data_IF_692802857234
#
_entry.id   IF_692802857234
#
_cell.length_a   1.000
_cell.length_b   1.000
_cell.length_c   1.000
_cell.angle_alpha   90.00
_cell.angle_beta   90.00
_cell.angle_gamma   90.00
#
_symmetry.space_group_name_H-M   'P 1'
#
loop_
_entity.id
_entity.type
_entity.pdbx_description
1 polymer ?
#
# COMPACT_ATOMS: atom_id res chain seq x y z
N UNK A 1 -18.84 -5.11 -40.96
CA UNK A 1 -19.82 -4.90 -39.76
C UNK A 1 -18.91 -3.84 -38.80
N UNK A 2 -19.65 -3.01 -38.21
CA UNK A 2 -19.51 -1.84 -37.73
C UNK A 2 -19.05 -2.56 -35.96
N UNK A 3 -17.66 -2.52 -35.24
CA UNK A 3 -17.73 -2.78 -34.04
C UNK A 3 -18.80 -3.24 -33.23
N UNK A 4 -19.59 -1.95 -33.32
CA UNK A 4 -20.94 -2.14 -32.41
C UNK A 4 -21.46 -3.10 -32.44
N UNK A 5 -22.07 -3.81 -33.87
CA UNK A 5 -22.89 -4.88 -34.60
C UNK A 5 -22.43 -5.55 -33.98
N UNK A 6 -21.35 -6.39 -34.04
CA UNK A 6 -20.23 -7.29 -33.44
C UNK A 6 -20.14 -7.12 -31.92
N UNK A 7 -20.56 -6.21 -31.10
CA UNK A 7 -21.01 -6.41 -29.49
C UNK A 7 -21.84 -6.83 -29.44
N UNK A 8 -22.80 -6.28 -29.78
CA UNK A 8 -24.42 -6.80 -29.91
C UNK A 8 -24.35 -8.39 -29.99
N UNK A 9 -24.17 -8.62 -31.02
CA UNK A 9 -23.81 -9.82 -31.40
C UNK A 9 -23.25 -11.12 -30.29
N UNK A 10 -22.11 -10.44 -29.63
CA UNK A 10 -21.90 -11.29 -28.77
C UNK A 10 -22.38 -10.98 -27.09
N UNK A 11 -22.73 -10.02 -26.89
CA UNK A 11 -24.11 -9.85 -25.76
C UNK A 11 -24.99 -10.72 -25.78
N UNK A 12 -25.58 -11.00 -27.59
CA UNK A 12 -26.92 -11.80 -27.27
C UNK A 12 -26.31 -13.73 -27.04
N UNK A 13 -25.27 -13.66 -27.69
CA UNK A 13 -24.14 -15.00 -27.49
C UNK A 13 -24.36 -15.61 -25.82
N UNK A 14 -23.96 -14.42 -25.05
CA UNK A 14 -23.92 -14.74 -23.73
C UNK A 14 -25.35 -15.01 -22.99
N UNK A 15 -26.52 -15.03 -23.90
CA UNK A 15 -27.53 -15.07 -23.24
C UNK A 15 -27.93 -16.50 -24.36
N UNK A 16 -27.43 -17.44 -24.78
CA UNK A 16 -28.10 -18.50 -25.26
C UNK A 16 -27.87 -19.64 -24.21
N UNK A 17 -28.42 -21.04 -24.28
CA UNK A 17 -28.59 -22.34 -23.28
C UNK A 17 -27.55 -22.65 -23.79
N UNK A 18 -26.52 -22.43 -24.38
CA UNK A 18 -25.53 -23.37 -24.36
C UNK A 18 -24.17 -22.76 -23.82
N UNK A 19 -23.63 -23.21 -22.91
CA UNK A 19 -22.40 -22.94 -21.93
C UNK A 19 -21.39 -22.76 -22.76
N UNK A 20 -20.77 -23.68 -23.95
CA UNK A 20 -19.99 -23.25 -24.75
C UNK A 20 -19.90 -22.31 -25.46
N UNK A 21 -20.78 -21.59 -26.14
CA UNK A 21 -21.21 -20.62 -27.02
C UNK A 21 -20.83 -18.91 -25.71
N UNK A 22 -21.56 -19.36 -24.60
CA UNK A 22 -20.72 -18.35 -23.97
C UNK A 22 -19.99 -17.86 -23.64
N UNK A 23 -19.03 -19.23 -23.38
CA UNK A 23 -17.63 -19.19 -22.91
C UNK A 23 -16.58 -19.03 -23.98
N UNK A 24 -16.88 -19.34 -25.12
CA UNK A 24 -16.80 -18.32 -26.14
C UNK A 24 -17.02 -17.43 -26.77
N UNK A 25 -18.16 -16.62 -26.59
CA UNK A 25 -18.63 -15.02 -26.37
C UNK A 25 -17.96 -14.27 -25.18
N UNK A 26 -17.81 -15.01 -24.21
CA UNK A 26 -16.62 -14.18 -23.24
C UNK A 26 -15.21 -14.25 -23.68
N UNK A 27 -14.80 -15.23 -24.01
CA UNK A 27 -13.26 -14.97 -24.79
C UNK A 27 -13.50 -13.62 -25.98
N UNK A 28 -14.07 -13.65 -26.77
CA UNK A 28 -14.18 -12.88 -27.84
C UNK A 28 -14.34 -11.21 -27.18
N UNK A 29 -15.25 -11.48 -26.37
CA UNK A 29 -15.62 -10.08 -25.77
C UNK A 29 -14.14 -9.49 -24.67
N UNK A 30 -13.80 -10.42 -24.24
CA UNK A 30 -12.41 -10.06 -23.57
C UNK A 30 -11.67 -9.37 -24.63
N UNK A 31 -11.01 -10.06 -25.91
CA UNK A 31 -10.02 -9.81 -27.15
C UNK A 31 -10.84 -8.23 -27.53
N UNK A 32 -12.37 -8.21 -27.49
CA UNK A 32 -12.73 -6.30 -27.72
C UNK A 32 -12.24 -5.79 -26.94
N UNK A 33 -12.54 -6.06 -25.88
CA UNK A 33 -12.20 -5.52 -24.58
C UNK A 33 -10.52 -4.41 -24.42
N UNK A 34 -9.76 -6.01 -24.77
CA UNK A 34 -8.41 -5.60 -24.77
C UNK A 34 -7.52 -4.62 -26.25
N UNK A 35 -8.50 -4.57 -27.03
CA UNK A 35 -8.63 -3.77 -28.09
C UNK A 35 -8.93 -2.60 -28.03
N UNK A 36 -9.80 -2.19 -26.52
CA UNK A 36 -9.96 -0.59 -26.27
C UNK A 36 -11.23 -0.31 -27.11
N UNK A 37 -11.98 -1.20 -27.91
CA UNK A 37 -13.51 -0.61 -28.08
C UNK A 37 -14.39 0.40 -27.01
N UNK A 38 -14.92 0.86 -27.68
CA UNK A 38 -15.93 1.90 -27.09
C UNK A 38 -17.35 1.30 -26.49
N UNK A 39 -17.55 1.50 -25.49
CA UNK A 39 -18.96 0.94 -25.14
C UNK A 39 -20.04 2.08 -24.77
N UNK A 40 -21.05 1.90 -25.45
CA UNK A 40 -22.00 3.44 -25.30
C UNK A 40 -22.85 2.65 -23.75
N UNK A 41 -23.38 1.40 -23.73
CA UNK A 41 -24.37 0.97 -22.76
C UNK A 41 -23.73 -0.09 -21.99
N UNK A 42 -22.86 0.48 -20.70
CA UNK A 42 -22.04 -0.21 -19.74
C UNK A 42 -22.97 -1.41 -19.03
N UNK A 43 -24.17 -0.46 -18.46
CA UNK A 43 -25.26 -1.57 -17.95
C UNK A 43 -26.01 -2.87 -18.55
N UNK A 44 -25.69 -3.08 -19.21
CA UNK A 44 -25.87 -4.29 -20.27
C UNK A 44 -24.63 -5.25 -20.13
N UNK A 45 -23.46 -4.81 -19.99
CA UNK A 45 -22.69 -5.73 -19.75
C UNK A 45 -22.64 -6.08 -18.46
N UNK A 46 -22.83 -4.86 -17.50
CA UNK A 46 -22.30 -5.39 -16.28
C UNK A 46 -24.16 -6.63 -15.87
N UNK A 47 -24.69 -6.36 -16.51
CA UNK A 47 -25.68 -7.81 -16.26
C UNK A 47 -25.26 -9.37 -16.93
N UNK A 48 -24.65 -9.05 -17.83
CA UNK A 48 -24.52 -10.44 -18.44
C UNK A 48 -23.66 -10.63 -17.64
N UNK A 49 -22.37 -10.25 -16.97
CA UNK A 49 -21.30 -10.49 -16.40
C UNK A 49 -22.05 -11.20 -15.20
N UNK A 50 -23.10 -10.18 -14.70
CA UNK A 50 -23.77 -10.82 -13.20
C UNK A 50 -24.33 -12.27 -13.56
N UNK A 51 -25.06 -12.32 -14.43
CA UNK A 51 -25.57 -13.62 -15.11
C UNK A 51 -24.65 -14.80 -14.78
N UNK A 52 -23.27 -14.47 -16.10
CA UNK A 52 -22.37 -15.28 -15.79
C UNK A 52 -21.25 -15.74 -14.97
N UNK A 53 -21.76 -14.71 -13.95
CA UNK A 53 -20.38 -14.95 -12.65
C UNK A 53 -21.47 -15.93 -11.36
N UNK A 54 -22.83 -15.36 -11.23
CA UNK A 54 -23.92 -16.69 -11.04
C UNK A 54 -23.92 -17.83 -11.33
N UNK A 55 -23.75 -18.49 -12.20
CA UNK A 55 -24.18 -19.55 -12.53
C UNK A 55 -22.69 -20.84 -12.24
N UNK A 56 -23.35 -22.12 -11.41
CA UNK A 56 -22.71 -22.94 -11.16
C UNK A 56 -21.50 -23.41 -12.02
N UNK A 57 -21.27 -23.39 -13.41
CA UNK A 57 -20.22 -23.81 -14.45
C UNK A 57 -19.22 -22.98 -14.14
N UNK A 58 -18.23 -23.66 -13.68
CA UNK A 58 -16.55 -23.24 -13.74
C UNK A 58 -15.69 -22.11 -14.64
N UNK A 59 -15.98 -23.09 -15.80
CA UNK A 59 -15.39 -22.46 -16.97
C UNK A 59 -16.20 -21.31 -17.74
N UNK A 60 -17.56 -20.89 -17.20
CA UNK A 60 -18.07 -19.90 -17.35
C UNK A 60 -17.82 -18.88 -16.30
N UNK A 61 -17.86 -18.83 -14.96
CA UNK A 61 -17.50 -18.14 -14.35
C UNK A 61 -16.28 -17.89 -14.52
N UNK A 62 -14.87 -18.79 -14.98
CA UNK A 62 -13.68 -18.38 -15.30
C UNK A 62 -13.15 -17.54 -15.94
N UNK A 63 -14.05 -18.30 -17.30
CA UNK A 63 -14.67 -16.78 -18.57
C UNK A 63 -14.83 -15.42 -18.52
N UNK A 64 -16.14 -15.49 -17.50
CA UNK A 64 -16.46 -14.08 -16.88
C UNK A 64 -15.36 -13.44 -16.24
N UNK A 65 -14.89 -13.81 -15.13
CA UNK A 65 -13.94 -13.15 -14.34
C UNK A 65 -12.91 -12.79 -15.24
N UNK A 66 -12.12 -13.55 -16.02
CA UNK A 66 -11.29 -12.81 -17.32
C UNK A 66 -11.48 -11.82 -18.12
N UNK A 67 -12.30 -11.66 -18.63
CA UNK A 67 -13.15 -11.03 -19.38
C UNK A 67 -13.81 -9.91 -18.58
N UNK A 68 -14.04 -9.42 -17.49
CA UNK A 68 -14.27 -8.40 -17.07
C UNK A 68 -13.08 -7.69 -15.94
N UNK A 69 -11.88 -8.02 -16.53
CA UNK A 69 -10.73 -7.45 -16.16
C UNK A 69 -10.53 -6.00 -17.11
N UNK A 70 -10.13 -6.22 -18.57
CA UNK A 70 -10.07 -5.82 -19.50
C UNK A 70 -11.19 -4.86 -19.53
N UNK A 71 -12.31 -4.87 -19.34
CA UNK A 71 -14.18 -4.18 -19.03
C UNK A 71 -13.93 -2.93 -17.99
N UNK A 72 -13.04 -3.13 -17.06
CA UNK A 72 -12.87 -1.80 -15.91
C UNK A 72 -12.70 -0.90 -16.79
N UNK A 73 -11.16 -0.56 -17.12
CA UNK A 73 -10.45 0.36 -18.07
C UNK A 73 -11.15 1.30 -18.71
N UNK A 74 -12.04 0.34 -19.62
CA UNK A 74 -13.36 0.99 -21.03
C UNK A 74 -14.19 2.01 -20.33
N UNK A 75 -14.61 1.72 -18.97
CA UNK A 75 -15.50 2.22 -18.63
C UNK A 75 -15.04 2.98 -17.49
N UNK A 76 -14.15 3.18 -17.13
CA UNK A 76 -13.76 4.28 -16.36
C UNK A 76 -12.17 5.12 -16.47
N UNK A 77 -11.79 5.09 -18.07
CA UNK A 77 -10.20 5.32 -18.55
C UNK A 77 -10.53 6.83 -18.30
N UNK A 78 -11.87 7.23 -18.84
CA UNK A 78 -12.07 8.86 -19.09
C UNK A 78 -11.97 9.89 -18.02
N UNK A 79 -11.31 9.59 -16.54
CA UNK A 79 -11.73 10.72 -15.60
C UNK A 79 -13.05 10.64 -14.78
N UNK A 80 -14.15 10.17 -15.96
CA UNK A 80 -15.87 10.49 -15.07
C UNK A 80 -15.80 8.85 -15.07
N UNK A 81 -15.56 8.51 -14.52
CA UNK A 81 -16.02 6.93 -14.12
C UNK A 81 -17.44 7.95 -13.50
N UNK A 82 -18.93 7.59 -14.37
CA UNK A 82 -19.86 7.77 -13.77
C UNK A 82 -20.17 7.75 -12.82
N UNK A 83 -20.38 8.34 -11.32
CA UNK A 83 -20.64 7.30 -9.85
C UNK A 83 -21.45 6.42 -10.05
N UNK A 84 -22.75 6.70 -10.77
CA UNK A 84 -23.54 5.57 -10.77
C UNK A 84 -23.35 4.06 -10.99
N UNK A 85 -22.52 4.18 -12.50
CA UNK A 85 -22.03 3.32 -13.32
C UNK A 85 -21.12 2.36 -12.11
N UNK A 86 -20.01 3.13 -11.43
CA UNK A 86 -19.09 2.56 -10.52
C UNK A 86 -20.05 1.39 -9.10
N UNK A 87 -20.67 2.90 -8.71
CA UNK A 87 -21.62 2.57 -7.59
C UNK A 87 -22.70 0.63 -8.22
N UNK A 88 -22.71 0.54 -9.47
CA UNK A 88 -23.43 -0.45 -10.10
C UNK A 88 -22.58 -1.86 -10.20
N UNK A 89 -21.25 -1.72 -10.64
CA UNK A 89 -20.43 -2.45 -10.61
C UNK A 89 -20.30 -2.99 -8.88
N UNK A 90 -20.22 -2.20 -7.76
CA UNK A 90 -20.05 -2.70 -6.64
C UNK A 90 -20.75 -3.66 -6.06
N UNK A 91 -21.94 -2.89 -6.49
CA UNK A 91 -23.52 -3.68 -5.50
C UNK A 91 -23.71 -5.07 -6.10
N UNK A 92 -23.12 -5.13 -7.77
CA UNK A 92 -23.55 -5.81 -8.23
C UNK A 92 -22.69 -7.15 -8.69
N UNK A 93 -21.41 -6.59 -9.12
CA UNK A 93 -20.41 -7.46 -9.46
C UNK A 93 -19.37 -7.76 -8.17
N UNK A 94 -19.31 -6.66 -7.59
CA UNK A 94 -18.04 -6.84 -6.05
C UNK A 94 -18.75 -7.99 -5.53
N UNK A 95 -20.10 -8.79 -4.88
CA UNK A 95 -20.41 -9.74 -4.18
C UNK A 95 -20.15 -11.57 -5.01
N UNK A 96 -20.13 -10.86 -6.17
CA UNK A 96 -20.08 -12.55 -6.94
C UNK A 96 -18.41 -12.39 -7.05
N UNK A 97 -17.63 -11.30 -7.36
CA UNK A 97 -16.18 -11.98 -7.56
C UNK A 97 -15.57 -12.08 -6.44
N UNK A 98 -16.01 -11.54 -5.29
CA UNK A 98 -15.09 -11.49 -3.82
C UNK A 98 -15.43 -13.03 -3.66
N UNK A 99 -16.51 -13.75 -3.98
CA UNK A 99 -16.56 -15.33 -3.52
C UNK A 99 -15.38 -15.70 -4.72
N UNK A 100 -14.80 -15.58 -5.49
CA UNK A 100 -13.94 -15.98 -6.62
C UNK A 100 -12.24 -15.79 -5.96
N UNK A 101 -12.43 -15.41 -5.24
CA UNK A 101 -10.79 -15.19 -4.17
C UNK A 101 -10.38 -16.52 -3.59
N UNK A 102 -11.56 -17.16 -3.14
CA UNK A 102 -11.03 -19.03 -3.00
C UNK A 102 -10.89 -19.64 -3.78
N UNK A 103 -11.17 -19.20 -5.19
CA UNK A 103 -10.95 -20.32 -6.54
C UNK A 103 -9.03 -20.32 -6.63
N UNK A 104 -9.12 -20.96 -8.17
CA UNK A 104 -7.88 -21.16 -8.09
C UNK A 104 -7.40 -20.45 -8.27
N UNK A 105 -5.50 -20.51 -8.18
CA UNK A 105 -4.55 -19.57 -8.53
C UNK A 105 -5.10 -18.13 -9.72
N UNK A 106 -5.28 -18.87 -11.26
CA UNK A 106 -5.48 -18.27 -12.10
C UNK A 106 -6.84 -17.26 -11.63
N UNK A 107 -7.86 -17.87 -11.39
CA UNK A 107 -9.10 -16.70 -10.98
C UNK A 107 -8.93 -15.96 -9.69
N UNK A 108 -8.78 -16.64 -9.35
CA UNK A 108 -8.01 -15.61 -7.93
C UNK A 108 -7.37 -14.39 -7.91
N UNK A 109 -6.44 -14.48 -8.84
CA UNK A 109 -5.24 -13.39 -9.39
C UNK A 109 -6.45 -12.37 -9.94
N UNK A 110 -6.99 -12.93 -11.14
CA UNK A 110 -8.04 -12.10 -11.68
C UNK A 110 -8.81 -11.12 -10.93
N UNK A 111 -9.74 -12.12 -9.97
CA UNK A 111 -10.68 -11.79 -8.82
C UNK A 111 -10.02 -10.50 -7.88
N UNK A 112 -9.05 -10.65 -7.53
CA UNK A 112 -8.17 -9.98 -6.88
C UNK A 112 -7.54 -8.55 -7.71
N UNK A 113 -7.36 -8.44 -8.42
CA UNK A 113 -7.13 -7.41 -9.34
C UNK A 113 -7.86 -6.18 -9.88
N UNK A 114 -8.90 -7.31 -10.13
CA UNK A 114 -10.43 -6.78 -10.53
C UNK A 114 -10.92 -5.86 -9.18
N UNK A 115 -10.80 -6.60 -8.03
CA UNK A 115 -11.08 -5.67 -6.91
C UNK A 115 -10.28 -4.92 -6.12
N UNK A 116 -8.91 -4.49 -6.54
CA UNK A 116 -8.12 -3.81 -6.20
C UNK A 116 -8.42 -2.25 -7.39
N UNK A 117 -8.18 -2.71 -8.52
CA UNK A 117 -8.86 -1.54 -9.24
C UNK A 117 -10.00 -1.04 -9.02
N UNK A 118 -11.09 -1.80 -8.70
CA UNK A 118 -12.17 -1.05 -7.91
C UNK A 118 -12.23 -0.18 -6.76
N UNK A 119 -11.19 -0.56 -5.87
CA UNK A 119 -11.02 -0.12 -5.04
C UNK A 119 -10.29 1.14 -5.27
N UNK A 120 -9.29 1.29 -6.25
CA UNK A 120 -8.57 2.40 -6.87
C UNK A 120 -9.47 3.85 -7.20
N UNK A 121 -10.76 3.00 -8.42
CA UNK A 121 -11.38 3.96 -8.90
C UNK A 121 -12.62 4.44 -7.67
N UNK A 122 -13.00 3.35 -6.74
CA UNK A 122 -13.82 4.07 -5.40
C UNK A 122 -13.38 5.45 -4.64
N UNK A 123 -11.55 5.00 -4.76
CA UNK A 123 -11.32 6.15 -3.99
C UNK A 123 -10.95 7.12 -4.55
N UNK A 124 -10.56 7.43 -6.11
CA UNK A 124 -10.68 8.47 -6.83
C UNK A 124 -11.67 9.22 -7.34
N UNK A 125 -12.89 8.55 -7.26
CA UNK A 125 -14.24 8.88 -7.07
C UNK A 125 -14.82 10.15 -6.10
N UNK A 126 -14.06 9.45 -5.03
CA UNK A 126 -14.34 10.75 -3.86
C UNK A 126 -13.76 11.94 -3.51
N UNK A 127 -12.44 11.95 -4.32
CA UNK A 127 -11.27 13.25 -4.18
C UNK A 127 -11.62 14.33 -5.81
N UNK A 128 -12.75 13.65 -5.90
CA UNK A 128 -13.15 15.22 -7.44
C UNK A 128 -14.11 15.97 -6.58
N UNK A 129 -13.26 17.19 -6.85
CA UNK A 129 -13.69 18.45 -5.35
C UNK A 129 -14.92 18.59 -5.77
N UNK A 130 -16.14 18.32 -5.92
CA UNK A 130 -17.58 19.30 -5.82
C UNK A 130 -18.51 18.92 -4.75
N UNK A 131 -17.98 18.10 -3.84
CA UNK A 131 -19.12 17.37 -3.00
C UNK A 131 -18.29 17.57 -1.51
N UNK A 132 -18.61 18.30 -0.48
CA UNK A 132 -18.07 18.67 0.76
C UNK A 132 -18.82 17.79 1.60
N UNK A 133 -18.94 16.51 1.95
CA UNK A 133 -18.85 15.59 2.50
C UNK A 133 -17.89 15.16 3.98
N UNK A 134 -17.90 15.90 4.35
CA UNK A 134 -17.87 15.80 5.87
C UNK A 134 -19.16 15.22 6.79
N UNK A 135 -19.66 14.09 6.42
CA UNK A 135 -20.42 13.59 7.06
C UNK A 135 -20.27 12.68 8.16
N UNK A 136 -19.82 13.82 9.33
CA UNK A 136 -19.81 13.50 10.60
C UNK A 136 -20.93 13.16 11.26
N UNK A 137 -22.04 13.36 10.53
CA UNK A 137 -23.69 12.87 11.03
C UNK A 137 -24.14 11.70 10.15
N UNK A 138 -23.83 11.23 9.00
CA UNK A 138 -24.54 10.21 7.99
C UNK A 138 -25.68 10.68 7.55
N UNK A 139 -26.02 11.50 7.28
CA UNK A 139 -26.89 11.77 6.50
C UNK A 139 -26.49 12.42 4.93
N UNK A 140 -25.74 11.62 4.45
CA UNK A 140 -25.11 12.00 2.99
C UNK A 140 -25.46 10.81 2.18
N UNK A 141 -25.74 10.65 1.21
CA UNK A 141 -25.34 10.12 -0.14
C UNK A 141 -24.20 9.10 0.07
N UNK A 142 -23.96 7.64 0.55
CA UNK A 142 -22.93 6.82 1.11
C UNK A 142 -21.96 7.23 -0.21
N UNK A 143 -20.85 7.21 -0.11
CA UNK A 143 -19.63 7.46 -1.13
C UNK A 143 -19.28 6.26 -1.85
N UNK A 144 -18.83 5.86 -3.46
CA UNK A 144 -18.69 4.65 -3.89
C UNK A 144 -17.20 4.16 -3.05
N UNK A 145 -16.69 5.05 -2.79
CA UNK A 145 -15.76 4.61 -1.32
C UNK A 145 -16.41 4.07 0.01
N UNK A 146 -17.21 4.79 0.57
CA UNK A 146 -17.85 3.96 1.50
C UNK A 146 -18.32 2.44 1.25
N UNK A 147 -19.01 2.10 0.06
CA UNK A 147 -19.85 1.21 -0.19
C UNK A 147 -18.12 0.37 -0.46
N UNK A 148 -17.55 0.24 -1.42
CA UNK A 148 -16.14 -0.73 -1.00
C UNK A 148 -15.42 -0.67 0.14
N UNK A 149 -15.72 0.19 1.05
CA UNK A 149 -15.02 -0.37 2.11
C UNK A 149 -15.88 -0.84 2.73
N UNK A 150 -17.15 -0.95 3.16
CA UNK A 150 -18.23 -1.68 3.83
C UNK A 150 -18.46 -3.15 3.39
N UNK A 151 -18.12 -3.29 1.31
CA UNK A 151 -18.18 -4.86 1.28
C UNK A 151 -16.94 -5.24 1.76
N UNK A 152 -15.91 -5.15 1.14
CA UNK A 152 -14.38 -5.72 1.39
C UNK A 152 -14.25 -5.77 2.84
N UNK A 153 -15.37 -4.75 3.92
CA UNK A 153 -14.69 -5.42 5.21
C UNK A 153 -15.80 -6.27 5.77
N UNK A 154 -16.99 -6.40 5.43
CA UNK A 154 -18.09 -7.50 5.76
C UNK A 154 -17.97 -9.03 5.25
N UNK A 155 -17.32 -8.87 3.22
CA UNK A 155 -17.41 -9.84 2.76
C UNK A 155 -16.15 -10.61 2.51
N UNK A 156 -15.19 -9.33 2.47
CA UNK A 156 -13.72 -10.06 2.45
C UNK A 156 -13.17 -10.17 3.57
N UNK A 157 -12.47 -9.88 4.91
CA UNK A 157 -11.81 -9.59 6.00
C UNK A 157 -12.89 -10.04 7.06
N UNK A 158 -14.03 -9.89 7.22
CA UNK A 158 -14.40 -10.69 8.44
C UNK A 158 -15.79 -11.86 7.06
N UNK A 159 -14.82 -12.76 6.61
CA UNK A 159 -15.36 -14.14 6.12
C UNK A 159 -15.14 -14.67 6.44
N UNK A 160 -15.71 -15.61 6.41
CA UNK A 160 -16.17 -17.40 7.07
C UNK A 160 -14.75 -18.29 6.73
N UNK A 161 -14.54 -17.95 4.83
CA UNK A 161 -14.03 -18.23 4.05
C UNK A 161 -12.29 -17.84 4.29
N UNK A 162 -11.56 -18.71 4.97
CA UNK A 162 -10.00 -17.97 5.46
C UNK A 162 -9.13 -17.55 3.94
N UNK A 163 -9.41 -18.17 2.90
CA UNK A 163 -8.76 -17.78 1.66
C UNK A 163 -9.42 -16.64 1.15
N UNK A 164 -10.57 -16.47 1.25
CA UNK A 164 -11.32 -15.02 1.36
C UNK A 164 -10.73 -13.68 2.09
N UNK A 165 -10.78 -14.28 3.45
CA UNK A 165 -9.68 -13.21 4.37
C UNK A 165 -8.08 -12.92 3.95
N UNK A 166 -7.40 -13.95 3.82
CA UNK A 166 -6.02 -13.83 3.01
C UNK A 166 -5.81 -13.05 2.26
N UNK A 167 -6.93 -13.35 1.09
CA UNK A 167 -6.74 -12.55 -0.26
C UNK A 167 -6.92 -10.94 -0.21
N UNK A 168 -8.13 -10.42 0.80
CA UNK A 168 -8.60 -9.34 1.21
C UNK A 168 -7.75 -8.87 1.65
N UNK A 169 -6.65 -8.83 2.28
CA UNK A 169 -5.57 -8.53 2.91
C UNK A 169 -4.68 -7.77 1.85
N UNK A 170 -4.79 -8.86 0.95
CA UNK A 170 -3.32 -8.91 0.10
C UNK A 170 -4.54 -7.54 -1.22
N UNK A 171 -5.70 -7.73 -1.70
CA UNK A 171 -6.17 -6.61 -1.79
C UNK A 171 -6.31 -5.13 -1.50
N UNK A 172 -5.74 -4.86 -0.24
CA UNK A 172 -5.43 -3.69 0.47
C UNK A 172 -4.18 -3.27 -0.02
N UNK A 173 -3.10 -4.52 0.32
CA UNK A 173 -1.67 -4.47 -0.37
C UNK A 173 -1.44 -3.56 -1.98
N UNK A 174 -2.11 -4.61 -2.52
CA UNK A 174 -2.16 -4.03 -3.87
C UNK A 174 -2.84 -2.83 -4.57
N UNK A 175 -4.02 -2.23 -3.76
CA UNK A 175 -4.47 -1.20 -4.01
C UNK A 175 -3.22 0.33 -3.18
N UNK A 176 -2.67 0.04 -2.41
CA UNK A 176 -1.91 1.30 -1.62
C UNK A 176 -0.38 0.97 -2.65
N UNK A 177 -0.07 -0.30 -3.37
CA UNK A 177 1.07 0.27 -4.23
C UNK A 177 0.91 0.71 -5.47
N UNK A 178 -0.64 1.01 -5.76
CA UNK A 178 -0.84 1.77 -7.19
C UNK A 178 -1.34 2.70 -6.22
N UNK A 179 -2.14 3.28 -5.24
CA UNK A 179 -2.87 4.36 -4.27
C UNK A 179 -2.50 4.63 -3.10
N UNK A 180 -0.72 5.09 -2.76
CA UNK A 180 0.08 5.31 -1.82
C UNK A 180 -0.89 6.09 -0.61
N UNK A 181 -2.51 7.07 -1.09
CA UNK A 181 -2.93 8.18 -0.52
C UNK A 181 -4.26 6.94 0.49
N UNK A 182 -4.49 5.71 -0.61
CA UNK A 182 -5.64 5.22 0.04
C UNK A 182 -5.77 4.94 1.85
N UNK A 183 -6.94 5.17 2.22
CA UNK A 183 -7.04 5.36 3.66
C UNK A 183 -7.32 3.75 4.32
N UNK A 184 -5.80 3.52 5.31
CA UNK A 184 -6.04 2.26 6.18
C UNK A 184 -6.27 2.31 7.03
N UNK A 185 -6.29 3.01 7.51
CA UNK A 185 -7.59 3.75 9.14
C UNK A 185 -8.94 2.73 9.51
N UNK A 186 -9.30 2.42 8.67
CA UNK A 186 -10.93 2.01 8.20
C UNK A 186 -10.35 0.54 8.50
N UNK A 187 -9.78 -0.30 7.90
CA UNK A 187 -9.44 -1.61 7.81
C UNK A 187 -8.18 -1.98 8.92
N UNK A 188 -8.08 -1.17 9.87
CA UNK A 188 -6.71 -1.65 10.73
C UNK A 188 -7.23 -2.40 12.01
N UNK A 189 -8.38 -2.17 12.50
CA UNK A 189 -9.12 -3.66 13.44
C UNK A 189 -9.24 -4.64 12.91
N UNK A 190 -9.82 -4.52 11.57
CA UNK A 190 -9.57 -5.97 11.37
C UNK A 190 -8.66 -6.58 10.09
N UNK A 191 -7.50 -5.55 10.54
CA UNK A 191 -6.12 -6.12 9.60
C UNK A 191 -5.35 -6.44 11.23
N UNK A 192 -5.56 -6.06 12.38
CA UNK A 192 -5.07 -6.17 13.21
C UNK A 192 -5.57 -7.79 14.09
N UNK A 193 -6.90 -8.25 14.08
CA UNK A 193 -7.65 -9.40 14.30
C UNK A 193 -6.74 -10.55 13.64
N UNK A 194 -6.74 -10.11 12.41
CA UNK A 194 -6.06 -10.99 11.04
C UNK A 194 -4.57 -11.65 11.88
N UNK A 195 -4.15 -10.67 12.16
CA UNK A 195 -2.55 -11.18 13.04
C UNK A 195 -2.63 -12.57 14.32
N UNK A 196 -3.84 -12.84 14.86
CA UNK A 196 -4.91 -13.61 15.50
C UNK A 196 -5.29 -14.80 15.00
N UNK A 197 -5.65 -14.63 13.72
CA UNK A 197 -6.77 -15.30 12.67
C UNK A 197 -6.57 -17.05 13.49
N UNK A 198 -7.89 -17.58 13.19
CA UNK A 198 -7.89 -18.79 13.32
C UNK A 198 -6.98 -19.99 12.60
N UNK A 199 -6.91 -19.15 11.51
CA UNK A 199 -6.10 -20.20 10.16
C UNK A 199 -4.71 -19.23 10.09
N UNK A 200 -3.48 -20.69 9.81
CA UNK A 200 -2.38 -19.96 9.77
C UNK A 200 -2.10 -19.55 8.59
N UNK A 201 -2.26 -19.09 7.47
CA UNK A 201 -2.40 -18.63 6.48
C UNK A 201 -3.11 -17.67 6.26
N UNK A 202 -3.60 -17.23 7.01
CA UNK A 202 -4.11 -15.54 7.40
C UNK A 202 -3.25 -14.86 8.41
N UNK A 203 -2.91 -15.53 8.91
CA UNK A 203 -2.01 -14.90 9.82
C UNK A 203 -0.43 -14.60 9.66
N UNK A 204 -0.02 -15.28 8.45
CA UNK A 204 1.30 -15.39 7.77
C UNK A 204 1.30 -14.19 6.88
N UNK A 205 -0.36 -14.19 6.43
CA UNK A 205 0.05 -13.13 4.92
C UNK A 205 -0.49 -12.00 5.97
N UNK A 206 -0.85 -11.92 6.84
CA UNK A 206 -1.17 -10.74 7.74
C UNK A 206 0.25 -10.37 8.40
N UNK A 207 0.84 -11.00 8.77
CA UNK A 207 2.27 -10.32 9.47
C UNK A 207 3.28 -9.63 8.12
N UNK A 208 2.75 -10.55 7.32
CA UNK A 208 3.88 -9.67 5.88
C UNK A 208 3.21 -8.36 5.72
N UNK A 209 2.17 -8.33 5.10
CA UNK A 209 0.95 -7.60 4.61
C UNK A 209 0.65 -6.27 5.32
N UNK A 210 0.69 -6.20 7.05
CA UNK A 210 0.77 -5.11 7.92
C UNK A 210 1.97 -4.52 7.56
N UNK A 211 3.38 -5.41 7.92
CA UNK A 211 4.61 -4.50 7.53
C UNK A 211 4.82 -3.33 6.63
N UNK A 212 4.06 -4.73 5.62
CA UNK A 212 4.47 -3.81 3.90
C UNK A 212 3.48 -2.28 4.11
N UNK A 213 2.00 -2.29 4.71
CA UNK A 213 0.58 -1.48 3.95
C UNK A 213 1.72 -0.29 5.48
N UNK A 214 2.62 -0.66 6.48
CA UNK A 214 2.92 0.44 7.21
C UNK A 214 4.30 0.73 7.03
N UNK A 215 4.79 0.30 6.07
CA UNK A 215 6.22 0.74 5.84
C UNK A 215 6.52 1.63 4.06
N UNK A 216 5.19 1.49 3.88
CA UNK A 216 5.38 2.20 2.39
C UNK A 216 5.02 3.37 2.23
N UNK A 217 4.88 4.55 0.80
CA UNK A 217 5.11 5.46 1.13
C UNK A 217 4.08 6.39 1.37
N UNK A 218 4.18 7.17 2.08
CA UNK A 218 2.83 8.02 2.59
C UNK A 218 2.44 7.95 3.38
N UNK A 219 3.06 6.83 4.59
CA UNK A 219 2.64 6.12 6.09
C UNK A 219 3.50 6.98 7.23
N UNK A 220 2.71 7.92 7.61
CA UNK A 220 3.10 8.69 8.85
C UNK A 220 3.59 7.92 10.02
N UNK A 221 4.71 8.60 11.15
CA UNK A 221 4.52 8.02 12.50
C UNK A 221 2.84 8.08 12.91
N UNK A 222 2.28 8.77 12.85
CA UNK A 222 0.68 8.59 13.12
C UNK A 222 -0.05 7.68 13.59
N UNK A 223 0.60 7.01 12.27
CA UNK A 223 -0.02 5.96 11.48
C UNK A 223 0.38 4.46 11.71
N UNK A 224 1.83 4.21 12.36
CA UNK A 224 2.42 3.65 12.76
C UNK A 224 2.31 3.85 14.38
N UNK A 225 1.93 4.69 15.14
CA UNK A 225 1.71 4.50 16.68
C UNK A 225 0.08 4.37 16.63
N UNK A 226 -0.85 4.58 16.20
CA UNK A 226 -2.38 3.80 15.53
C UNK A 226 -2.22 2.36 15.91
N UNK A 227 -1.36 1.99 14.71
CA UNK A 227 -0.96 0.44 14.42
C UNK A 227 -1.02 -0.42 16.00
N UNK A 228 0.46 0.06 16.33
CA UNK A 228 1.14 -0.24 18.04
C UNK A 228 -0.06 0.32 18.69
N UNK A 229 -0.88 0.92 18.92
CA UNK A 229 -1.91 1.17 19.42
C UNK A 229 -3.11 0.17 19.54
N UNK A 230 -3.67 0.07 18.47
CA UNK A 230 -4.99 -0.98 18.15
C UNK A 230 -4.50 -2.53 18.37
N UNK A 231 -3.27 -3.29 17.95
CA UNK A 231 -2.29 -3.80 18.53
C UNK A 231 -2.15 -4.14 19.90
N UNK A 232 -1.69 -3.34 20.64
CA UNK A 232 -2.06 -3.50 22.47
C UNK A 232 -3.46 -3.68 22.71
N UNK A 233 -4.54 -2.48 21.81
CA UNK A 233 -5.85 -3.03 22.85
C UNK A 233 -6.51 -3.99 21.96
N UNK A 234 -6.03 -4.98 20.93
CA UNK A 234 -6.40 -6.27 21.01
C UNK A 234 -6.16 -6.90 21.17
N UNK A 235 -5.03 -6.92 22.09
CA UNK A 235 -4.34 -8.05 23.00
C UNK A 235 -3.05 -8.93 21.89
N UNK A 236 -2.81 -8.95 20.40
CA UNK A 236 -1.83 -8.96 19.85
C UNK A 236 -0.80 -9.91 20.83
N UNK A 237 -0.59 -11.08 20.18
CA UNK A 237 0.79 -11.88 21.60
C UNK A 237 2.33 -10.72 21.19
N UNK A 238 2.51 -10.69 22.18
CA UNK A 238 3.95 -9.90 22.30
C UNK A 238 4.64 -10.56 21.60
N UNK A 239 5.08 -11.77 21.27
CA UNK A 239 6.08 -12.00 20.24
C UNK A 239 5.72 -11.78 18.58
N UNK A 240 4.15 -11.70 18.56
CA UNK A 240 3.81 -11.19 17.00
C UNK A 240 3.86 -9.65 16.97
N UNK A 241 3.59 -9.24 18.25
CA UNK A 241 3.65 -7.39 18.22
C UNK A 241 5.09 -6.81 18.21
N UNK A 242 6.08 -7.96 18.77
CA UNK A 242 7.64 -7.12 18.67
C UNK A 242 7.88 -7.79 17.14
N UNK A 243 7.68 -8.77 16.50
CA UNK A 243 7.73 -8.87 15.47
C UNK A 243 7.55 -7.88 14.21
N UNK A 244 6.21 -7.87 14.38
CA UNK A 244 5.74 -6.56 13.20
C UNK A 244 6.04 -5.14 13.75
N UNK A 245 6.18 -4.46 14.70
CA UNK A 245 6.79 -3.61 14.94
C UNK A 245 8.59 -3.10 14.92
N UNK A 246 8.89 -4.24 15.06
CA UNK A 246 10.76 -4.26 14.94
C UNK A 246 10.90 -3.99 13.25
N UNK A 247 10.39 -4.83 12.66
CA UNK A 247 10.04 -4.41 11.22
C UNK A 247 9.64 -3.19 10.96
N UNK A 248 8.56 -2.35 10.86
CA UNK A 248 8.07 -1.20 10.52
C UNK A 248 8.41 -0.13 10.88
N UNK A 249 9.00 0.04 12.65
CA UNK A 249 10.15 1.33 12.95
C UNK A 249 11.67 0.64 12.30
N UNK A 250 12.26 -0.71 11.83
CA UNK A 250 13.17 -0.30 11.37
C UNK A 250 13.49 0.28 9.75
N UNK A 251 12.58 -0.09 9.03
CA UNK A 251 12.00 0.86 7.72
C UNK A 251 12.08 2.14 7.70
N UNK A 252 11.57 2.54 8.72
CA UNK A 252 11.91 4.02 8.86
C UNK A 252 13.03 4.74 8.75
N UNK A 253 14.02 4.31 9.41
CA UNK A 253 15.99 4.61 9.64
C UNK A 253 16.74 4.09 8.55
N UNK A 254 16.08 3.56 7.22
CA UNK A 254 16.89 3.63 6.17
C UNK A 254 16.59 4.63 5.18
N UNK A 255 15.88 5.73 5.28
CA UNK A 255 15.40 6.82 4.30
C UNK A 255 16.28 8.13 4.94
N UNK A 256 17.61 7.53 5.21
CA UNK A 256 18.51 8.43 5.78
C UNK A 256 19.78 8.68 4.70
N UNK A 257 19.75 9.23 2.89
CA UNK A 257 20.86 9.23 2.07
C UNK A 257 21.66 7.73 1.76
N UNK A 258 21.86 7.87 0.05
CA UNK A 258 23.03 6.51 0.08
C UNK A 258 24.35 7.62 0.20
N UNK A 259 25.03 6.28 0.40
CA UNK A 259 26.59 6.60 0.52
C UNK A 259 27.14 6.70 -0.89
N UNK A 260 27.52 7.78 -1.33
CA UNK A 260 28.32 8.44 -2.44
C UNK A 260 29.63 7.79 -2.32
N UNK A 261 29.62 6.79 -3.50
CA UNK A 261 30.61 5.78 -3.95
C UNK A 261 31.59 6.19 -5.00
N UNK A 262 32.41 7.27 -4.42
CA UNK A 262 33.50 8.08 -4.69
C UNK A 262 34.97 7.69 -4.25
N UNK A 263 35.75 7.10 -5.20
CA UNK A 263 37.08 6.73 -4.67
C UNK A 263 38.21 8.34 -4.24
N UNK A 264 38.75 8.23 -3.47
CA UNK A 264 40.37 8.87 -3.40
C UNK A 264 41.33 8.29 -2.73
N UNK A 265 42.17 8.26 -3.52
CA UNK A 265 43.29 7.79 -3.91
C UNK A 265 44.21 7.83 -2.91
N UNK A 266 44.74 8.85 -2.03
CA UNK A 266 46.01 8.14 -1.30
C UNK A 266 46.01 8.30 0.23
N UNK A 267 47.28 7.65 0.12
CA UNK A 267 47.49 6.33 1.71
C UNK A 267 47.91 7.62 2.74
N UNK A 268 47.98 6.59 3.79
CA UNK A 268 49.09 6.61 5.27
C UNK A 268 48.66 5.90 5.82
N UNK A 269 49.85 4.40 6.37
CA UNK A 269 49.68 3.42 7.11
C UNK A 269 49.24 3.06 8.15
N UNK A 270 48.35 2.31 8.98
CA UNK A 270 48.90 1.64 9.93
C UNK A 270 48.16 0.38 10.10
N UNK A 271 48.68 -0.48 10.38
CA UNK A 271 49.25 -2.10 10.94
C UNK A 271 47.78 -2.62 11.50
N UNK A 272 47.29 -3.51 10.41
CA UNK A 272 46.41 -4.54 10.62
C UNK A 272 46.59 -5.77 11.95
N UNK A 273 46.05 -5.84 12.53
CA UNK A 273 45.77 -6.65 14.26
C UNK A 273 45.18 -8.47 13.34
N UNK A 274 46.53 -9.40 13.70
CA UNK A 274 46.40 -10.32 12.66
C UNK A 274 46.11 -11.63 14.51
N UNK A 275 44.53 -11.88 13.86
CA UNK A 275 44.20 -13.30 15.69
C UNK A 275 45.81 -14.09 15.66
N UNK A 276 46.17 -14.70 16.83
CA UNK A 276 47.16 -15.70 17.15
C UNK A 276 47.18 -16.75 16.60
N UNK A 277 45.94 -17.21 16.14
CA UNK A 277 45.63 -18.82 15.35
C UNK A 277 46.54 -18.50 13.74
N UNK A 278 46.87 -17.77 13.25
CA UNK A 278 47.80 -17.32 11.90
C UNK A 278 49.38 -17.88 12.04
N UNK A 279 49.46 -17.44 12.85
CA UNK A 279 51.29 -17.33 13.21
C UNK A 279 51.75 -18.92 12.93
N UNK A 280 51.44 -20.01 13.06
CA UNK A 280 51.83 -21.01 13.36
C UNK A 280 51.47 -22.49 12.30
N UNK A 281 51.83 -22.18 11.04
CA UNK A 281 51.22 -23.49 10.40
C UNK A 281 52.46 -23.57 8.89
N UNK A 282 54.02 -23.04 9.26
CA UNK A 282 54.71 -23.51 8.14
C UNK A 282 55.41 -25.02 8.16
N UNK A 283 54.98 -25.91 7.46
CA UNK A 283 55.90 -27.43 7.17
C UNK A 283 55.44 -28.16 6.62
N UNK A 284 54.79 -28.44 4.96
CA UNK A 284 54.70 -29.51 4.39
C UNK A 284 56.10 -30.57 4.55
N UNK A 285 55.68 -31.86 4.33
CA UNK A 285 56.11 -32.66 3.25
C UNK A 285 54.71 -33.53 2.58
N UNK A 286 55.20 -33.85 1.52
CA UNK A 286 54.27 -34.81 0.51
C UNK A 286 53.73 -36.11 1.19
N UNK A 287 53.08 -36.89 1.22
CA UNK A 287 52.38 -37.68 -0.24
C UNK A 287 51.27 -38.40 0.02
N UNK A 288 50.61 -38.67 -0.57
CA UNK A 288 49.54 -39.75 -1.21
C UNK A 288 48.51 -40.64 -0.31
N UNK A 289 47.29 -40.54 -1.50
CA UNK A 289 46.33 -41.72 -1.31
C UNK A 289 45.50 -42.25 -0.53
N UNK A 290 44.24 -42.35 -0.81
CA UNK A 290 43.48 -43.68 0.02
C UNK A 290 42.62 -43.24 1.04
N UNK A 291 41.42 -43.22 0.89
CA UNK A 291 40.52 -43.79 1.27
C UNK A 291 40.44 -44.51 2.40
N UNK A 292 39.50 -44.34 4.01
CA UNK A 292 38.85 -45.41 3.87
C UNK A 292 38.36 -45.28 5.79
N UNK A 293 36.83 -44.65 6.01
CA UNK A 293 36.14 -45.55 7.39
C UNK A 293 35.95 -45.25 8.68
N UNK A 294 35.32 -44.95 9.07
CA UNK A 294 34.67 -44.89 10.40
C UNK A 294 34.93 -44.47 11.74
N UNK A 295 33.67 -43.55 12.31
CA UNK A 295 34.30 -43.17 13.49
C UNK A 295 34.63 -44.05 14.62
N UNK A 296 34.05 -43.79 16.43
CA UNK A 296 33.99 -42.61 16.85
C UNK A 296 34.60 -42.25 18.48
N UNK A 297 34.67 -41.15 19.22
CA UNK A 297 33.99 -41.08 20.51
C UNK A 297 34.72 -40.12 21.42
N UNK A 298 33.96 -39.21 22.24
CA UNK A 298 34.50 -38.74 23.65
C UNK A 298 35.76 -38.11 23.43
N UNK A 299 35.38 -36.81 24.32
CA UNK A 299 35.19 -36.60 25.68
C UNK A 299 34.85 -34.74 26.31
N UNK A 300 33.80 -34.66 27.23
CA UNK A 300 33.81 -33.60 27.58
C UNK A 300 35.36 -33.25 28.89
N UNK A 301 35.22 -32.27 30.20
CA UNK A 301 34.66 -31.03 29.80
C UNK A 301 35.95 -30.06 30.80
N UNK A 302 35.86 -29.10 30.64
CA UNK A 302 35.74 -27.88 32.01
C UNK A 302 36.14 -26.43 31.42
N UNK A 303 35.54 -25.50 31.98
CA UNK A 303 35.18 -24.78 33.63
C UNK A 303 36.46 -23.54 33.57
N UNK A 304 36.58 -22.24 33.77
CA UNK A 304 36.05 -21.79 34.87
C UNK A 304 36.24 -19.93 34.33
N UNK A 305 35.44 -19.82 35.43
CA UNK A 305 35.18 -17.93 35.82
C UNK A 305 36.85 -17.19 35.83
N UNK A 306 36.44 -16.36 36.22
CA UNK A 306 36.98 -15.14 36.65
C UNK A 306 36.64 -13.82 36.45
N UNK A 307 36.48 -13.24 37.12
CA UNK A 307 35.40 -11.49 37.61
C UNK A 307 36.86 -10.56 37.46
N UNK A 308 36.01 -9.51 37.38
CA UNK A 308 36.67 -8.22 37.74
C UNK A 308 36.27 -6.65 37.13
N UNK A 309 35.70 -5.88 37.51
CA UNK A 309 35.90 -4.87 38.48
C UNK A 309 36.57 -3.41 37.67
N UNK A 310 35.17 -1.97 37.81
CA UNK A 310 35.71 -1.15 37.99
C UNK A 310 36.22 -0.15 37.09
N UNK A 311 35.96 0.87 36.80
CA UNK A 311 34.61 2.12 37.37
C UNK A 311 34.15 3.61 36.33
N UNK A 312 33.56 4.13 37.18
CA UNK A 312 32.96 5.21 36.51
C UNK A 312 33.72 6.05 35.58
N UNK A 313 33.74 6.67 34.85
CA UNK A 313 33.35 8.36 34.85
C UNK A 313 32.74 8.99 33.54
N UNK A 314 31.80 10.26 33.95
CA UNK A 314 32.11 11.42 32.99
C UNK A 314 31.25 11.90 31.87
N UNK A 315 30.79 12.59 31.66
CA UNK A 315 29.66 13.32 30.60
C UNK A 315 30.90 15.04 30.45
N UNK A 316 31.27 15.37 29.52
CA UNK A 316 30.96 16.86 29.34
C UNK A 316 30.22 17.72 28.42
N UNK A 317 29.88 18.84 28.32
CA UNK A 317 28.60 20.00 28.00
C UNK A 317 29.37 20.82 26.93
N UNK A 318 28.58 21.28 25.96
CA UNK A 318 28.50 22.38 25.63
C UNK A 318 29.68 22.79 24.30
N UNK A 319 29.37 23.40 23.27
CA UNK A 319 29.66 24.81 22.94
C UNK A 319 29.54 25.20 21.50
N UNK A 320 28.66 26.55 21.39
CA UNK A 320 28.02 27.02 20.11
C UNK A 320 29.02 28.10 19.16
N UNK A 321 28.00 27.76 18.21
CA UNK A 321 28.96 29.60 17.01
C UNK A 321 27.51 29.89 16.10
N UNK A 322 26.96 30.57 16.19
CA UNK A 322 27.17 31.92 15.00
C UNK A 322 27.36 31.54 13.39
N UNK A 323 26.87 32.13 12.70
CA UNK A 323 26.78 33.58 12.23
C UNK A 323 25.92 34.34 10.93
N UNK A 324 25.60 35.16 10.81
CA UNK A 324 24.53 35.58 10.05
C UNK A 324 25.45 36.40 8.71
N UNK A 325 24.50 37.12 7.62
CA UNK A 325 23.88 37.20 6.31
C UNK A 325 24.03 37.82 5.23
N UNK A 326 23.49 38.51 4.79
CA UNK A 326 21.88 38.73 4.20
C UNK A 326 22.39 38.41 2.31
N UNK A 327 20.55 39.35 1.80
CA UNK A 327 20.54 40.43 0.79
C UNK A 327 19.33 39.89 0.38
N UNK A 328 18.53 41.19 0.51
CA UNK A 328 17.28 41.33 -0.37
C UNK A 328 17.64 41.91 -1.85
N UNK A 329 16.63 41.99 -2.61
CA UNK A 329 16.02 42.22 -4.03
C UNK A 329 14.47 42.08 -4.33
N UNK A 330 13.87 43.40 -4.13
CA UNK A 330 12.47 43.68 -4.77
C UNK A 330 12.39 43.55 -6.29
N UNK A 331 11.27 43.12 -7.21
CA UNK A 331 10.71 43.86 -7.94
C UNK A 331 9.36 42.51 -8.55
N UNK A 332 8.92 43.20 -9.51
CA UNK A 332 7.44 42.94 -9.30
C UNK A 332 6.67 41.89 -10.12
N UNK A 333 5.44 41.76 -9.65
CA UNK A 333 4.07 40.69 -10.02
C UNK A 333 4.71 39.77 -11.19
N UNK A 334 4.44 38.45 -10.78
CA UNK A 334 3.89 36.95 -11.58
C UNK A 334 3.28 36.15 -10.89
N UNK A 335 2.44 35.61 -11.70
CA UNK A 335 0.76 35.24 -11.79
C UNK A 335 1.77 33.35 -11.22
N UNK A 336 2.50 33.07 -10.72
CA UNK A 336 3.39 31.54 -10.00
C UNK A 336 3.75 32.22 -8.97
N UNK A 337 3.12 31.97 -7.57
CA UNK A 337 3.46 32.18 -7.16
C UNK A 337 3.61 30.50 -6.26
N UNK A 338 5.06 30.69 -6.01
CA UNK A 338 6.01 29.68 -5.91
C UNK A 338 6.01 29.27 -4.27
N UNK A 339 5.14 28.35 -3.87
CA UNK A 339 4.80 28.79 -2.10
C UNK A 339 6.50 28.66 -1.74
N UNK A 340 7.32 29.34 -1.32
CA UNK A 340 7.95 29.12 -0.44
C UNK A 340 8.38 28.24 1.23
N UNK A 341 8.75 27.42 1.32
CA UNK A 341 8.96 26.51 2.61
C UNK A 341 9.61 27.17 3.30
N UNK A 342 8.92 27.76 4.67
CA UNK A 342 9.72 28.22 5.83
C UNK A 342 9.79 27.14 6.98
N UNK A 343 11.37 27.21 6.95
CA UNK A 343 11.80 25.82 8.33
C UNK A 343 11.45 27.05 9.63
N UNK A 344 10.47 26.35 10.13
CA UNK A 344 10.56 26.41 11.92
C UNK A 344 10.95 25.52 12.90
N UNK A 345 12.15 26.35 13.64
CA UNK A 345 12.79 25.81 14.46
C UNK A 345 12.36 25.55 15.60
N UNK A 346 11.63 26.47 15.74
CA UNK A 346 11.31 26.97 17.21
C UNK A 346 9.44 27.23 17.30
N UNK A 347 8.97 27.44 18.63
CA UNK A 347 7.56 28.10 18.80
C UNK A 347 7.96 29.73 18.42
N UNK A 348 9.08 30.03 19.17
CA UNK A 348 8.84 31.50 18.91
C UNK A 348 9.59 31.98 17.75
N UNK A 349 10.15 31.43 17.09
CA UNK A 349 9.82 31.38 15.16
C UNK A 349 9.02 31.31 14.21
N UNK A 350 7.76 30.83 14.87
CA UNK A 350 6.35 30.68 14.96
C UNK A 350 5.62 31.96 14.88
N UNK A 351 6.06 32.29 16.02
CA UNK A 351 5.21 33.54 16.72
C UNK A 351 6.01 34.90 15.87
N UNK A 352 6.97 34.71 15.46
CA UNK A 352 7.93 35.83 14.67
C UNK A 352 7.25 35.85 13.30
N UNK A 353 7.59 34.51 12.25
CA UNK A 353 6.98 34.52 11.19
C UNK A 353 5.10 34.92 11.52
N UNK A 354 4.56 34.56 12.00
CA UNK A 354 2.84 35.39 12.35
C UNK A 354 2.95 36.80 12.40
N UNK A 355 4.12 37.42 13.16
CA UNK A 355 3.96 38.76 13.19
C UNK A 355 4.72 39.62 11.82
N UNK A 356 5.53 38.62 11.17
CA UNK A 356 5.83 39.32 10.00
C UNK A 356 4.51 38.94 8.95
N UNK A 357 4.04 38.03 8.48
CA UNK A 357 2.42 37.81 8.33
C UNK A 357 1.74 38.66 8.38
N UNK A 358 1.28 39.17 9.46
CA UNK A 358 0.28 39.94 9.51
C UNK A 358 0.06 41.48 8.67
N UNK A 359 1.49 42.06 8.86
CA UNK A 359 1.90 43.71 8.38
C UNK A 359 1.29 43.66 6.77
N UNK A 360 0.98 42.93 6.06
CA UNK A 360 0.41 42.79 4.48
C UNK A 360 -1.09 43.18 5.06
N UNK A 361 -1.57 42.69 6.02
CA UNK A 361 -3.17 42.81 5.77
C UNK A 361 -3.49 43.86 7.06
N UNK A 362 -2.74 44.24 7.19
CA UNK A 362 -2.95 45.73 8.47
C UNK A 362 -3.74 46.51 7.35
N UNK A 363 -5.18 47.23 8.15
CA UNK A 363 -5.73 47.96 7.08
C UNK A 363 -6.52 47.68 6.26
N UNK A 364 -6.27 45.90 5.23
CA UNK A 364 -7.67 45.97 4.14
C UNK A 364 -8.25 44.86 4.30
N UNK A 365 -8.47 44.94 6.06
CA UNK A 365 -9.86 44.06 6.52
C UNK A 365 -10.93 44.91 6.90
N UNK A 366 -11.24 45.92 6.01
CA UNK A 366 -12.47 46.60 6.00
C UNK A 366 -13.54 45.94 5.13
N UNK A 367 -14.90 45.95 5.69
CA UNK A 367 -16.16 45.32 4.76
C UNK A 367 -16.34 45.93 3.43
N UNK A 368 -15.85 46.91 3.10
CA UNK A 368 -15.70 47.82 2.00
C UNK A 368 -14.64 46.96 1.05
N UNK A 369 -13.94 46.51 1.43
CA UNK A 369 -13.14 45.34 0.42
C UNK A 369 -13.11 44.55 0.29
N UNK A 370 -14.56 44.04 0.86
CA UNK A 370 -15.09 42.12 0.68
C UNK A 370 -15.95 42.37 -0.51
N UNK A 371 -16.77 43.54 -0.94
CA UNK A 371 -17.98 43.70 -1.48
C UNK A 371 -17.59 44.27 -3.32
N UNK A 372 -16.57 44.51 -3.31
CA UNK A 372 -16.26 45.02 -4.84
C UNK A 372 -16.36 43.62 -5.24
N UNK A 373 -17.09 43.39 -6.57
CA UNK A 373 -17.24 42.27 -7.68
C UNK A 373 -15.74 42.84 -8.22
N UNK A 374 -14.47 41.63 -8.47
CA UNK A 374 -13.55 41.76 -8.91
C UNK A 374 -14.06 41.77 -10.64
N UNK A 375 -13.58 42.59 -11.69
CA UNK A 375 -14.17 42.86 -13.28
C UNK A 375 -13.71 41.72 -13.80
#
# INVERSE_FOLDING_TARGET
MSAESDLERLVNQCRSNDVDVKVDALAKLQAQFESGVEIDSPDTFINVFKNCLRSSNQHMTTAAVSALLPFLPIIFQNGVADITTLRSVLVTLFPLVIDRLSDKDRVQIKAREFISRLGAYSFKSGSSGLAPTRSRDGKGPETPNMVFERLLKELGLASKVWKIREQSILVLVSIRKTQYQFPIRPYLSLLVDCLEDTDAHVRDCARSSVVELFTGPGVSDAARADLKKEMTKKGVRKTILDSVLSKVLAASSTDSAPPSREGSENGDAKKEYVPPSLMLQGKRPRTNSQSRTFTPMATLPRTTSYSGFIKDSSRPQSRAGATTPPTTVLSPLNDNAEVQIVFIASGRDLENEFVSMAKPFEGKETEHNWAAPIP
#
